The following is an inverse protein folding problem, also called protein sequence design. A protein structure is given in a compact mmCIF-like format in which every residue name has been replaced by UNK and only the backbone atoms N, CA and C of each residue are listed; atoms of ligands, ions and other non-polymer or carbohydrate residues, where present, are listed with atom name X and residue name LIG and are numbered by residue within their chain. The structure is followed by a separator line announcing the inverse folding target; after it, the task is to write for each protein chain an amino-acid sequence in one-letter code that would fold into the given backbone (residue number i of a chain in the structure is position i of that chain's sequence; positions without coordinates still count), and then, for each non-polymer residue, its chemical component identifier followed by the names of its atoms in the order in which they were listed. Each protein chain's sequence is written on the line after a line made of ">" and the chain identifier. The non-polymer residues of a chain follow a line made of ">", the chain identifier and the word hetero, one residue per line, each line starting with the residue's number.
data_IF_079454634616
#
_entry.id   IF_079454634616
#
_cell.length_a   1.000
_cell.length_b   1.000
_cell.length_c   1.000
_cell.angle_alpha   90.00
_cell.angle_beta   90.00
_cell.angle_gamma   90.00
#
_symmetry.space_group_name_H-M   'P 1'
#
loop_
_entity.id
_entity.type
_entity.pdbx_description
1 polymer ?
#
# COMPACT_ATOMS: atom_id res chain seq x y z
N UNK A 1 -0.59 3.08 49.63
CA UNK A 1 -0.89 4.49 48.97
C UNK A 1 -0.13 4.38 47.80
N UNK A 2 -0.21 4.54 46.60
CA UNK A 2 -0.19 4.83 45.41
C UNK A 2 1.48 4.85 45.05
N UNK A 3 2.45 4.29 43.76
CA UNK A 3 1.68 3.58 43.28
C UNK A 3 2.66 3.15 41.92
N UNK A 4 2.27 1.92 41.79
CA UNK A 4 3.35 1.40 40.63
C UNK A 4 3.13 1.89 38.79
N UNK A 5 3.86 2.41 38.80
CA UNK A 5 3.77 2.72 37.22
C UNK A 5 3.89 1.41 36.60
N UNK A 6 2.51 1.35 35.97
CA UNK A 6 2.37 0.16 34.94
C UNK A 6 3.00 0.68 34.04
N UNK A 7 4.03 0.31 33.49
CA UNK A 7 4.64 0.73 32.10
C UNK A 7 3.72 0.27 30.99
N UNK A 8 2.68 1.24 30.78
CA UNK A 8 1.75 0.86 29.40
C UNK A 8 2.99 0.70 27.92
N UNK A 9 3.32 -0.36 27.82
CA UNK A 9 4.52 -0.90 27.05
C UNK A 9 3.24 -1.06 25.59
N UNK A 10 3.81 0.33 24.21
CA UNK A 10 2.23 0.47 23.58
C UNK A 10 1.94 0.03 22.48
N UNK A 11 3.05 -1.41 22.77
CA UNK A 11 2.79 -1.96 21.37
C UNK A 11 2.60 -4.11 21.26
N UNK A 12 0.61 -3.58 21.21
CA UNK A 12 0.52 -4.81 21.17
C UNK A 12 0.82 -5.07 19.45
N UNK A 13 1.31 -5.99 19.11
CA UNK A 13 1.55 -6.25 17.99
C UNK A 13 0.06 -6.65 17.14
N UNK A 14 -0.27 -5.17 16.23
CA UNK A 14 -1.81 -5.50 15.98
C UNK A 14 -1.53 -6.11 14.66
N UNK A 15 -2.52 -7.10 13.97
CA UNK A 15 -2.45 -7.26 12.42
C UNK A 15 -2.80 -6.34 11.51
N UNK A 16 -3.18 -5.02 11.56
CA UNK A 16 -2.98 -4.02 11.23
C UNK A 16 -1.73 -3.35 11.06
N UNK A 17 -0.27 -3.30 11.80
CA UNK A 17 0.83 -3.63 11.78
C UNK A 17 1.43 -4.56 10.95
N UNK A 18 0.90 -5.47 10.77
CA UNK A 18 1.13 -6.33 9.91
C UNK A 18 1.13 -6.22 8.55
N UNK A 19 -0.19 -5.82 8.03
CA UNK A 19 -0.87 -5.31 7.04
C UNK A 19 -0.35 -4.21 6.27
N UNK A 20 0.09 -3.45 6.76
CA UNK A 20 0.40 -1.88 6.54
C UNK A 20 2.17 -2.14 6.00
N UNK A 21 2.21 -2.88 6.66
CA UNK A 21 4.28 -3.49 6.35
C UNK A 21 4.35 -4.33 5.32
N UNK A 22 3.35 -5.06 5.25
CA UNK A 22 3.04 -5.94 3.92
C UNK A 22 2.52 -4.65 2.44
N UNK A 23 2.12 -3.97 2.51
CA UNK A 23 1.37 -3.17 1.63
C UNK A 23 3.00 -2.43 1.26
N UNK A 24 3.89 -1.67 2.57
CA UNK A 24 4.99 -1.03 1.67
C UNK A 24 6.24 -2.08 1.26
N UNK A 25 6.42 -3.42 1.56
CA UNK A 25 6.95 -4.28 0.88
C UNK A 25 6.46 -5.01 -0.30
N UNK A 26 5.53 -4.87 -0.99
CA UNK A 26 4.27 -4.81 -2.04
C UNK A 26 4.72 -3.61 -2.95
N UNK A 27 4.62 -2.39 -2.30
CA UNK A 27 5.23 -1.15 -2.73
C UNK A 27 6.69 -0.88 -3.14
N UNK A 28 7.42 -1.46 -2.87
CA UNK A 28 8.54 -1.60 -3.21
C UNK A 28 8.91 -2.41 -4.01
N UNK A 29 8.05 -3.18 -4.93
CA UNK A 29 8.43 -4.39 -5.77
C UNK A 29 8.72 -5.73 -5.58
N UNK A 30 8.55 -5.72 -3.86
CA UNK A 30 8.43 -7.27 -3.68
C UNK A 30 6.95 -8.27 -4.22
N UNK A 31 7.62 -9.34 -4.68
CA UNK A 31 6.31 -9.75 -5.14
C UNK A 31 5.97 -11.02 -4.26
N UNK A 32 7.27 -11.86 -3.97
CA UNK A 32 7.32 -12.85 -3.21
C UNK A 32 6.33 -12.94 -1.99
N UNK A 33 5.45 -13.78 -1.53
CA UNK A 33 4.61 -14.12 -0.34
C UNK A 33 5.43 -14.62 0.40
N UNK A 34 6.42 -15.53 0.02
CA UNK A 34 7.31 -15.98 1.19
C UNK A 34 8.21 -15.43 1.81
N UNK A 35 9.07 -14.47 0.72
CA UNK A 35 9.95 -13.76 1.17
C UNK A 35 9.38 -12.74 2.03
N UNK A 36 8.25 -12.32 1.87
CA UNK A 36 7.45 -11.23 2.18
C UNK A 36 7.39 -11.55 4.22
N UNK A 37 6.71 -12.64 3.90
CA UNK A 37 6.03 -13.19 5.41
C UNK A 37 7.67 -13.50 6.11
N UNK A 38 8.61 -13.64 5.38
CA UNK A 38 10.12 -14.36 6.08
C UNK A 38 10.34 -13.13 6.26
N UNK A 39 10.64 -12.15 6.13
CA UNK A 39 10.65 -10.80 6.34
C UNK A 39 10.30 -9.89 7.01
N UNK A 40 8.74 -10.40 7.55
CA UNK A 40 8.07 -9.33 8.24
C UNK A 40 8.29 -10.20 9.70
N UNK A 41 7.88 -11.49 9.13
CA UNK A 41 8.47 -12.40 10.85
C UNK A 41 9.42 -12.07 11.62
N UNK A 42 10.84 -11.73 10.75
CA UNK A 42 12.06 -11.48 11.49
C UNK A 42 11.61 -10.11 12.26
N UNK A 43 11.33 -9.28 11.36
CA UNK A 43 11.31 -7.92 11.88
C UNK A 43 10.69 -8.24 13.32
N UNK A 44 8.73 -8.36 13.18
CA UNK A 44 8.18 -8.93 14.49
C UNK A 44 8.86 -9.67 15.70
N UNK A 45 9.79 -10.85 15.44
CA UNK A 45 10.63 -11.49 16.34
C UNK A 45 11.25 -10.72 16.72
N UNK A 46 12.08 -9.58 16.30
CA UNK A 46 13.00 -8.67 16.61
C UNK A 46 12.13 -7.62 17.34
N UNK A 47 11.29 -6.94 17.01
CA UNK A 47 10.37 -5.98 17.67
C UNK A 47 9.61 -6.39 19.11
N UNK A 48 9.70 -7.88 19.61
CA UNK A 48 8.94 -8.18 20.40
C UNK A 48 10.54 -8.75 21.65
N UNK A 49 11.75 -8.61 21.30
CA UNK A 49 12.91 -8.78 21.70
C UNK A 49 13.64 -7.41 22.40
N UNK A 50 13.69 -6.45 20.98
CA UNK A 50 13.86 -5.06 21.25
C UNK A 50 12.56 -4.28 21.75
N UNK A 51 12.63 -3.11 23.11
CA UNK A 51 11.55 -2.42 22.85
C UNK A 51 11.21 -1.13 21.97
N UNK A 52 11.75 -1.29 20.62
CA UNK A 52 12.08 -0.49 19.53
C UNK A 52 10.64 -0.56 18.76
N UNK A 53 10.03 0.34 17.85
CA UNK A 53 9.39 0.25 16.93
C UNK A 53 9.41 -1.06 15.98
N UNK A 54 8.41 -1.77 15.74
CA UNK A 54 8.44 -2.50 14.98
C UNK A 54 8.73 -1.93 13.14
N UNK A 55 8.29 -0.80 12.94
CA UNK A 55 8.83 -0.04 11.71
C UNK A 55 10.23 0.80 12.01
N UNK A 56 10.68 0.81 13.13
CA UNK A 56 12.12 1.30 12.74
C UNK A 56 13.39 0.31 12.52
N UNK A 57 12.75 -1.17 12.79
CA UNK A 57 13.36 -2.38 12.96
C UNK A 57 13.03 -2.79 11.39
N UNK A 58 11.70 -2.63 10.74
CA UNK A 58 11.43 -2.59 9.65
C UNK A 58 12.40 -2.35 8.47
N UNK A 59 12.99 -0.54 8.64
CA UNK A 59 13.50 -0.03 7.79
C UNK A 59 15.04 -0.05 7.72
N UNK A 60 15.67 -0.75 8.81
CA UNK A 60 16.74 -1.31 9.11
C UNK A 60 17.23 -2.40 8.20
N UNK A 61 16.28 -3.41 8.14
CA UNK A 61 16.13 -4.80 7.90
C UNK A 61 16.55 -4.57 6.36
N UNK A 62 15.14 -3.84 6.15
CA UNK A 62 14.87 -3.76 4.44
C UNK A 62 15.70 -3.24 3.60
N UNK A 63 16.41 -1.95 4.32
CA UNK A 63 17.20 -0.90 3.79
C UNK A 63 18.91 -2.10 3.64
N UNK A 64 19.19 -2.53 4.36
CA UNK A 64 19.90 -3.65 4.37
C UNK A 64 19.90 -4.44 2.95
N UNK A 65 18.83 -5.36 3.32
CA UNK A 65 18.40 -6.04 2.26
C UNK A 65 18.39 -5.34 0.51
N UNK A 66 17.91 -4.03 0.80
CA UNK A 66 17.44 -3.75 -0.67
C UNK A 66 18.91 -2.75 -0.91
N UNK A 67 19.31 -2.39 -0.20
CA UNK A 67 20.98 -2.24 -0.53
C UNK A 67 21.80 -3.07 -0.77
N UNK A 68 21.81 -4.52 -0.90
CA UNK A 68 22.95 -5.53 -0.88
C UNK A 68 22.16 -5.90 -2.19
N UNK A 69 20.92 -6.04 -2.58
CA UNK A 69 20.45 -6.22 -3.96
C UNK A 69 21.20 -4.62 -5.17
N UNK A 70 20.76 -3.47 -4.65
CA UNK A 70 21.23 -2.69 -5.31
C UNK A 70 22.47 -2.60 -6.11
N UNK A 71 23.58 -2.69 -4.87
CA UNK A 71 25.02 -3.05 -5.13
C UNK A 71 25.54 -4.19 -6.27
N UNK A 72 24.71 -5.23 -7.07
CA UNK A 72 24.71 -6.18 -7.93
C UNK A 72 24.40 -5.60 -9.07
N UNK A 73 24.17 -4.50 -10.01
CA UNK A 73 22.75 -4.59 -10.69
C UNK A 73 23.12 -3.00 -11.80
N UNK A 74 23.87 -1.93 -11.51
CA UNK A 74 23.63 -0.62 -12.08
C UNK A 74 25.10 -1.29 -13.07
N UNK A 75 24.48 -0.81 -14.91
CA UNK A 75 25.38 -1.09 -15.80
C UNK A 75 25.48 0.54 -15.73
N UNK A 76 27.07 0.81 -16.41
CA UNK A 76 27.65 2.03 -16.37
C UNK A 76 27.02 2.50 -17.39
N UNK A 77 25.90 4.08 -16.24
CA UNK A 77 25.56 4.98 -17.35
C UNK A 77 26.77 5.92 -17.67
N UNK A 78 26.63 5.90 -19.47
CA UNK A 78 27.36 6.92 -20.06
C UNK A 78 26.45 8.18 -19.89
N UNK A 79 26.90 9.34 -19.37
CA UNK A 79 25.69 10.51 -19.76
C UNK A 79 25.96 10.83 -20.91
N UNK A 80 24.99 10.41 -21.82
CA UNK A 80 24.59 10.42 -22.68
C UNK A 80 23.20 11.12 -22.84
N UNK A 81 23.33 12.56 -23.58
CA UNK A 81 22.59 13.68 -24.12
C UNK A 81 21.58 13.87 -23.37
N UNK A 82 21.01 14.77 -22.14
CA UNK A 82 20.16 15.24 -22.31
C UNK A 82 19.08 16.81 -23.29
N UNK A 83 18.84 16.15 -23.99
CA UNK A 83 17.92 16.48 -25.21
C UNK A 83 16.52 15.75 -25.45
N UNK A 84 15.30 16.45 -24.71
CA UNK A 84 14.37 15.91 -25.08
C UNK A 84 14.28 16.40 -26.03
N UNK A 85 14.39 15.45 -27.31
CA UNK A 85 13.50 15.86 -28.52
C UNK A 85 11.66 16.11 -28.45
N UNK A 86 11.38 16.91 -28.94
CA UNK A 86 9.47 17.12 -29.08
C UNK A 86 9.25 15.72 -29.38
N UNK A 87 7.88 14.99 -28.84
CA UNK A 87 7.18 13.72 -28.87
C UNK A 87 6.24 13.82 -30.04
N UNK A 88 6.51 13.56 -31.27
CA UNK A 88 5.48 13.36 -32.28
C UNK A 88 4.78 12.17 -31.45
N UNK A 89 3.65 12.61 -30.81
CA UNK A 89 2.91 11.57 -30.67
C UNK A 89 1.92 11.15 -32.02
N UNK A 90 2.36 10.44 -32.70
CA UNK A 90 1.37 9.72 -33.35
C UNK A 90 0.33 9.25 -32.91
N UNK A 91 0.03 7.66 -33.32
CA UNK A 91 -1.54 6.87 -32.71
C UNK A 91 -1.32 6.67 -31.40
N UNK A 92 0.20 7.10 -30.77
CA UNK A 92 0.10 6.94 -29.41
C UNK A 92 -1.01 7.73 -28.48
N UNK A 93 -1.22 8.86 -29.20
CA UNK A 93 -2.46 9.96 -28.68
C UNK A 93 -3.96 9.72 -28.73
N UNK A 94 -3.88 8.67 -29.98
CA UNK A 94 -5.41 7.75 -29.92
C UNK A 94 -5.81 6.82 -29.00
N UNK A 95 -4.50 6.01 -28.51
CA UNK A 95 -4.32 5.12 -27.35
C UNK A 95 -4.05 5.44 -25.85
N UNK A 96 -4.17 6.57 -25.67
CA UNK A 96 -4.13 7.66 -23.85
C UNK A 96 -5.79 8.19 -23.98
N UNK A 97 -6.04 8.79 -25.40
CA UNK A 97 -7.71 9.41 -25.11
C UNK A 97 -8.80 7.67 -25.09
N UNK A 98 -8.79 6.79 -25.30
CA UNK A 98 -8.86 5.23 -25.30
C UNK A 98 -8.89 4.41 -23.98
N UNK A 99 -7.97 4.92 -22.89
CA UNK A 99 -8.32 3.81 -21.84
C UNK A 99 -8.70 4.68 -20.33
N UNK A 100 -9.17 6.21 -20.94
CA UNK A 100 -10.01 6.54 -19.92
C UNK A 100 -11.13 7.33 -20.22
N UNK A 101 -11.76 6.33 -20.32
CA UNK A 101 -13.42 5.74 -20.19
C UNK A 101 -14.25 4.43 -20.14
N UNK A 102 -13.85 3.90 -19.10
CA UNK A 102 -14.04 3.14 -18.33
C UNK A 102 -15.76 3.17 -18.38
N UNK A 103 -16.04 2.80 -19.27
CA UNK A 103 -18.33 3.03 -19.24
C UNK A 103 -18.97 2.76 -18.00
N UNK A 104 -18.81 3.08 -17.15
CA UNK A 104 -19.68 2.65 -15.71
C UNK A 104 -20.38 0.80 -16.31
N UNK A 105 -19.58 0.07 -15.66
CA UNK A 105 -20.60 -0.98 -16.28
C UNK A 105 -21.84 -0.98 -15.66
N UNK A 106 -23.19 -1.92 -16.40
CA UNK A 106 -23.84 -1.42 -16.62
C UNK A 106 -24.93 -1.69 -14.54
N UNK A 107 -24.08 -2.71 -14.20
CA UNK A 107 -24.19 -3.27 -13.04
C UNK A 107 -24.52 -2.49 -11.98
N UNK A 108 -23.08 -1.60 -12.07
CA UNK A 108 -22.61 -0.49 -10.93
C UNK A 108 -23.88 0.86 -11.00
N UNK A 109 -24.90 1.02 -11.97
CA UNK A 109 -25.90 1.86 -12.24
C UNK A 109 -27.03 1.10 -11.47
N UNK A 110 -27.20 -0.15 -11.89
CA UNK A 110 -28.30 -0.85 -11.41
C UNK A 110 -28.58 -0.70 -9.68
N UNK A 111 -27.32 -1.05 -8.74
CA UNK A 111 -26.74 -1.18 -7.85
C UNK A 111 -26.90 0.36 -6.87
N UNK A 112 -26.59 1.39 -7.58
CA UNK A 112 -26.56 2.62 -7.25
C UNK A 112 -28.89 3.05 -7.08
N UNK A 113 -29.28 2.63 -8.44
CA UNK A 113 -30.55 3.02 -8.18
C UNK A 113 -31.19 1.73 -7.30
N UNK A 114 -30.82 0.64 -6.87
CA UNK A 114 -31.40 0.13 -5.99
C UNK A 114 -31.06 0.74 -4.40
N UNK A 115 -29.85 0.94 -4.45
CA UNK A 115 -29.68 1.46 -3.13
C UNK A 115 -30.07 2.26 -2.72
N UNK A 116 -30.38 3.70 -3.42
CA UNK A 116 -31.12 5.23 -3.30
C UNK A 116 -32.11 4.77 -3.04
N UNK A 117 -33.53 3.85 -4.21
CA UNK A 117 -34.72 3.12 -3.74
C UNK A 117 -34.84 2.59 -2.82
N UNK A 118 -34.22 2.11 -1.78
CA UNK A 118 -33.82 1.39 -0.31
C UNK A 118 -33.93 2.64 0.78
N UNK A 119 -33.15 3.68 0.23
CA UNK A 119 -32.97 4.94 1.61
C UNK A 119 -34.11 5.66 1.61
N UNK A 120 -34.99 5.70 0.78
CA UNK A 120 -36.51 6.41 -0.20
C UNK A 120 -37.26 5.93 0.63
N UNK A 121 -37.75 4.77 0.61
CA UNK A 121 -38.69 4.11 1.03
C UNK A 121 -38.19 3.77 2.58
N UNK A 122 -37.05 3.53 3.21
CA UNK A 122 -36.73 3.60 4.47
C UNK A 122 -36.83 5.19 5.28
N UNK A 123 -36.53 6.34 4.47
CA UNK A 123 -37.14 8.17 4.57
C UNK A 123 -38.29 8.04 4.39
N UNK A 124 -38.97 7.79 3.64
CA UNK A 124 -40.56 7.51 3.98
C UNK A 124 -41.63 6.71 4.75
N UNK A 125 -40.89 5.85 5.18
CA UNK A 125 -41.59 5.07 6.36
C UNK A 125 -41.37 5.94 7.59
N UNK A 126 -40.30 6.02 7.76
CA UNK A 126 -39.87 6.75 8.83
C UNK A 126 -40.91 8.18 9.10
N UNK A 127 -40.75 9.08 8.15
CA UNK A 127 -41.58 10.22 7.64
C UNK A 127 -43.08 10.14 8.18
N UNK A 128 -43.61 8.98 7.84
CA UNK A 128 -44.82 8.33 8.34
C UNK A 128 -45.42 7.88 9.04
N UNK A 129 -43.94 7.30 9.69
CA UNK A 129 -44.65 6.76 11.38
C UNK A 129 -44.24 7.71 12.80
#
# INVERSE_FOLDING_TARGET
>A
MNGSTENEFPFSITSKEWDRLEVYLRGMGMQDSLEIHSLLSAVFEKAKLSSEPAFEIFLSEVGEKMAKDREGGLPPLEPGSMVPRPIDFGPLADLATSSSSEDPEPVALVLTVVFWLSVYISLAIWYFS
#
